data_IF_810844817427
#
_entry.id   IF_810844817427
#
_cell.length_a   1.000
_cell.length_b   1.000
_cell.length_c   1.000
_cell.angle_alpha   90.00
_cell.angle_beta   90.00
_cell.angle_gamma   90.00
#
_symmetry.space_group_name_H-M   'P 1'
#
loop_
_entity.id
_entity.type
_entity.pdbx_description
1 polymer ?
#
# COMPACT_ATOMS: atom_id res chain seq x y z
N UNK A 1 -8.49 -13.65 7.85
CA UNK A 1 -9.53 -14.36 8.34
C UNK A 1 -10.70 -13.83 7.22
N UNK A 2 -11.80 -15.15 7.10
CA UNK A 2 -12.97 -14.43 6.50
C UNK A 2 -13.88 -13.84 7.78
N UNK A 3 -15.01 -13.08 7.47
CA UNK A 3 -15.74 -12.67 8.80
C UNK A 3 -17.13 -13.46 8.14
N UNK A 4 -17.17 -13.60 8.96
CA UNK A 4 -18.83 -14.77 9.24
C UNK A 4 -19.38 -15.14 10.60
N UNK A 5 -21.38 -14.49 10.69
CA UNK A 5 -21.75 -14.48 11.00
C UNK A 5 -21.40 -13.23 12.97
N UNK A 6 -20.96 -11.98 12.21
CA UNK A 6 -20.31 -11.20 12.98
C UNK A 6 -18.90 -11.48 14.31
N UNK A 7 -18.11 -12.55 13.37
CA UNK A 7 -16.86 -13.06 13.99
C UNK A 7 -16.24 -13.27 13.39
N UNK A 8 -14.49 -13.08 13.39
CA UNK A 8 -13.56 -13.32 12.09
C UNK A 8 -13.04 -14.77 12.36
N UNK A 9 -13.20 -15.48 11.37
CA UNK A 9 -12.36 -16.98 11.44
C UNK A 9 -11.26 -17.38 10.65
N UNK A 10 -10.72 -17.71 11.04
CA UNK A 10 -9.62 -18.17 10.46
C UNK A 10 -9.47 -19.25 8.85
N UNK A 11 -8.98 -18.24 7.94
CA UNK A 11 -9.21 -19.06 6.75
C UNK A 11 -8.25 -20.10 6.75
N UNK A 12 -8.38 -21.60 6.27
CA UNK A 12 -7.84 -22.37 6.27
C UNK A 12 -6.66 -22.46 5.62
N UNK A 13 -5.20 -23.01 5.71
CA UNK A 13 -4.04 -23.08 4.47
C UNK A 13 -4.10 -23.72 3.09
N UNK A 14 -5.42 -24.71 3.24
CA UNK A 14 -5.73 -25.44 2.39
C UNK A 14 -6.30 -24.97 1.30
N UNK A 15 -7.14 -23.91 1.52
CA UNK A 15 -7.96 -22.99 0.37
C UNK A 15 -7.16 -22.88 -0.70
N UNK A 16 -7.26 -23.44 -1.61
CA UNK A 16 -6.91 -23.00 -2.72
C UNK A 16 -7.63 -21.76 -3.38
N UNK A 17 -6.72 -20.71 -3.54
CA UNK A 17 -6.96 -19.33 -3.98
C UNK A 17 -6.66 -18.96 -4.97
N UNK A 18 -7.18 -18.96 -6.27
CA UNK A 18 -6.56 -18.33 -7.80
C UNK A 18 -6.92 -16.94 -8.26
N UNK A 19 -6.31 -15.99 -8.61
CA UNK A 19 -6.73 -15.06 -8.78
C UNK A 19 -7.09 -14.81 -10.35
N UNK A 20 -6.32 -15.82 -11.04
CA UNK A 20 -6.80 -15.72 -12.77
C UNK A 20 -6.06 -14.49 -13.21
N UNK A 21 -6.64 -14.06 -13.73
CA UNK A 21 -6.56 -12.95 -15.04
C UNK A 21 -6.48 -11.72 -14.03
N UNK A 22 -6.12 -11.76 -12.79
CA UNK A 22 -5.88 -10.79 -11.99
C UNK A 22 -4.47 -10.65 -11.11
N UNK A 23 -3.68 -11.94 -11.25
CA UNK A 23 -2.34 -12.08 -11.01
C UNK A 23 -1.60 -11.19 -11.43
N UNK A 24 -1.37 -10.55 -12.19
CA UNK A 24 0.05 -9.73 -12.39
C UNK A 24 -0.48 -8.56 -11.73
N UNK A 25 -1.78 -8.09 -10.74
CA UNK A 25 -2.49 -7.03 -9.78
C UNK A 25 -1.99 -7.16 -8.29
N UNK A 26 -2.19 -8.94 -7.85
CA UNK A 26 -2.40 -8.94 -6.79
C UNK A 26 -1.63 -10.45 -6.11
N UNK A 27 -0.85 -11.45 -6.90
CA UNK A 27 -0.43 -12.66 -6.66
C UNK A 27 1.03 -12.48 -5.85
N UNK A 28 1.70 -11.23 -5.08
CA UNK A 28 2.76 -11.18 -4.59
C UNK A 28 2.12 -11.23 -3.02
N UNK A 29 3.15 -12.29 -2.61
CA UNK A 29 2.97 -12.66 -1.26
C UNK A 29 4.51 -12.25 -0.21
N UNK A 30 4.09 -11.40 0.46
CA UNK A 30 5.76 -10.53 0.48
C UNK A 30 5.44 -10.50 2.35
N UNK A 31 6.34 -10.50 3.00
CA UNK A 31 6.72 -10.03 4.23
C UNK A 31 6.71 -8.73 4.12
N UNK A 32 6.22 -7.96 5.25
CA UNK A 32 6.16 -6.84 6.13
C UNK A 32 7.74 -5.72 5.74
N UNK A 33 8.74 -6.86 6.32
CA UNK A 33 10.14 -6.32 6.23
C UNK A 33 10.67 -6.45 4.80
N UNK A 34 9.85 -7.20 3.84
CA UNK A 34 10.42 -6.71 2.30
C UNK A 34 9.56 -5.91 1.64
N UNK A 35 8.31 -5.84 2.07
CA UNK A 35 7.75 -4.84 1.99
C UNK A 35 8.62 -3.02 1.69
N UNK A 36 8.83 -2.92 3.33
CA UNK A 36 9.74 -2.07 3.49
C UNK A 36 10.78 -1.48 2.62
N UNK A 37 11.83 -2.26 2.23
CA UNK A 37 13.05 -2.27 0.90
C UNK A 37 12.38 -1.63 -0.15
N UNK A 38 11.01 -2.41 -0.19
CA UNK A 38 10.39 -1.91 -1.94
C UNK A 38 10.24 -0.17 -2.12
N UNK A 39 9.23 -0.36 -1.05
CA UNK A 39 9.03 1.48 -0.27
C UNK A 39 10.13 2.48 -0.57
N UNK A 40 11.37 1.72 0.27
CA UNK A 40 12.82 2.22 0.69
C UNK A 40 12.87 2.65 -0.88
N UNK A 41 13.51 2.08 -1.70
CA UNK A 41 13.79 2.17 -2.83
C UNK A 41 12.88 3.01 -4.02
N UNK A 42 11.55 2.99 -3.98
CA UNK A 42 10.69 4.10 -4.26
C UNK A 42 11.28 5.45 -4.03
N UNK A 43 11.06 5.95 -2.46
CA UNK A 43 11.27 6.94 -1.80
C UNK A 43 12.62 7.38 -2.14
N UNK A 44 14.09 6.53 -2.17
CA UNK A 44 14.91 6.95 -3.05
C UNK A 44 15.00 7.72 -4.59
N UNK A 45 14.10 6.36 -4.66
CA UNK A 45 14.24 7.16 -6.64
C UNK A 45 13.50 8.58 -7.05
N UNK A 46 11.91 8.60 -6.08
CA UNK A 46 11.47 10.07 -6.13
C UNK A 46 12.23 10.89 -5.94
N UNK A 47 13.24 10.83 -4.68
CA UNK A 47 14.10 11.97 -4.58
C UNK A 47 15.09 12.42 -5.49
N UNK A 48 15.60 11.57 -6.43
CA UNK A 48 16.47 11.49 -7.28
C UNK A 48 17.91 10.72 -7.33
N UNK A 49 17.78 9.67 -6.20
CA UNK A 49 18.47 8.27 -6.93
C UNK A 49 18.42 7.47 -7.66
N UNK A 50 19.41 6.92 -8.23
CA UNK A 50 19.03 6.00 -9.38
C UNK A 50 19.36 4.74 -8.29
N UNK A 51 18.78 3.41 -8.06
CA UNK A 51 18.63 2.21 -7.34
C UNK A 51 18.59 1.12 -8.36
N UNK A 52 17.94 0.31 -7.98
CA UNK A 52 17.24 -0.69 -9.37
C UNK A 52 16.23 -0.16 -10.12
N UNK A 53 15.68 1.08 -10.44
CA UNK A 53 15.47 1.71 -11.42
C UNK A 53 15.86 3.02 -11.55
N UNK A 54 15.79 4.06 -12.38
CA UNK A 54 16.25 5.15 -12.71
C UNK A 54 15.53 6.25 -11.71
N UNK A 55 16.12 7.27 -11.69
CA UNK A 55 14.88 8.59 -10.11
C UNK A 55 13.76 8.52 -11.06
N UNK A 56 13.71 8.96 -12.56
CA UNK A 56 13.04 9.65 -13.37
C UNK A 56 12.42 8.45 -13.76
N UNK A 57 12.55 7.10 -13.56
CA UNK A 57 11.30 6.02 -14.03
C UNK A 57 10.88 5.81 -12.77
N UNK A 58 11.18 6.12 -11.57
CA UNK A 58 10.34 6.36 -10.19
C UNK A 58 9.43 7.40 -10.12
N UNK A 59 9.71 8.75 -10.69
CA UNK A 59 8.82 9.72 -10.69
C UNK A 59 7.92 9.74 -11.64
N UNK A 60 8.03 8.86 -12.80
CA UNK A 60 7.28 8.71 -13.79
C UNK A 60 5.99 7.37 -13.07
N UNK A 61 6.73 6.55 -12.56
CA UNK A 61 5.74 5.33 -11.82
C UNK A 61 4.77 6.07 -10.79
N UNK A 62 5.38 7.19 -10.16
CA UNK A 62 4.52 7.79 -9.09
C UNK A 62 3.48 9.28 -9.25
N UNK A 63 3.74 9.61 -10.61
CA UNK A 63 3.39 11.02 -10.80
C UNK A 63 3.27 11.34 -12.44
N UNK A 64 3.45 10.21 -12.93
CA UNK A 64 3.42 10.22 -14.59
C UNK A 64 2.65 10.39 -15.40
N UNK A 65 1.52 9.87 -14.56
CA UNK A 65 -0.29 10.18 -15.40
C UNK A 65 -0.83 11.02 -13.90
N UNK A 66 -1.71 11.36 -14.36
CA UNK A 66 -2.38 12.02 -13.52
C UNK A 66 -3.64 11.44 -12.71
N UNK A 67 -3.91 11.33 -11.29
CA UNK A 67 -4.85 10.65 -10.65
C UNK A 67 -4.35 9.58 -10.61
N UNK A 68 -3.83 8.46 -11.31
CA UNK A 68 -3.57 6.97 -11.27
C UNK A 68 -2.51 6.53 -12.44
N UNK A 69 -0.96 6.27 -11.19
CA UNK A 69 0.41 6.27 -11.97
C UNK A 69 1.02 5.05 -12.05
N UNK A 70 0.80 3.83 -12.72
CA UNK A 70 1.24 2.81 -12.60
C UNK A 70 1.67 1.88 -11.38
N UNK A 71 0.07 1.91 -10.94
CA UNK A 71 -0.04 0.96 -9.40
C UNK A 71 -0.43 1.91 -8.19
N UNK A 72 -0.03 3.36 -8.59
CA UNK A 72 -0.06 4.40 -7.29
C UNK A 72 -1.59 5.54 -7.53
N UNK A 73 -2.31 5.40 -7.26
CA UNK A 73 -3.44 6.44 -6.73
C UNK A 73 -2.32 8.35 -6.79
N UNK A 74 -2.50 9.03 -7.40
CA UNK A 74 -1.91 10.48 -7.06
C UNK A 74 -2.75 11.05 -6.42
N UNK A 75 -2.31 11.83 -4.90
CA UNK A 75 -2.78 12.98 -4.58
C UNK A 75 -2.51 13.96 -4.29
N UNK A 76 -3.05 14.93 -4.11
CA UNK A 76 -2.53 16.55 -4.23
C UNK A 76 -3.42 17.00 -3.17
N UNK A 77 -3.38 17.29 -2.20
CA UNK A 77 -4.11 17.84 -1.06
C UNK A 77 -3.21 18.25 0.21
N UNK A 78 -3.42 20.10 0.68
CA UNK A 78 -3.34 20.65 1.49
C UNK A 78 -2.05 20.68 1.47
N UNK A 79 -1.54 20.56 0.28
CA UNK A 79 0.71 21.36 0.23
C UNK A 79 1.07 19.54 0.79
N UNK A 80 0.42 18.87 0.06
CA UNK A 80 1.11 17.39 0.18
C UNK A 80 0.60 16.62 -1.08
N UNK A 81 2.12 16.13 -1.42
CA UNK A 81 1.80 15.24 -2.21
C UNK A 81 2.00 13.62 -2.18
N UNK A 82 0.92 12.85 -2.09
CA UNK A 82 1.11 11.25 -1.57
C UNK A 82 0.61 10.38 -2.77
N UNK A 83 1.53 9.26 -2.61
CA UNK A 83 1.35 8.20 -3.31
C UNK A 83 0.44 6.89 -2.60
N UNK A 84 -0.76 6.71 -3.18
CA UNK A 84 -1.23 5.89 -2.27
C UNK A 84 -1.33 4.54 -2.62
N UNK A 85 -1.50 3.33 -2.40
CA UNK A 85 -1.66 2.17 -2.97
C UNK A 85 -2.89 1.29 -1.97
N UNK A 86 -3.78 0.84 -2.43
CA UNK A 86 -4.20 -0.52 -1.13
C UNK A 86 -4.70 -1.68 -1.93
N UNK A 87 -4.62 -2.62 -1.76
CA UNK A 87 -4.95 -4.55 -1.95
C UNK A 87 -6.33 -4.79 -1.38
N UNK A 88 -6.60 -6.12 -1.73
CA UNK A 88 -7.42 -6.69 -0.86
C UNK A 88 -7.52 -8.10 -1.53
N UNK A 89 -7.30 -9.18 -1.29
CA UNK A 89 -7.65 -10.55 -1.74
C UNK A 89 -8.86 -11.34 -0.82
N UNK A 90 -10.24 -10.49 -0.20
CA UNK A 90 -11.28 -10.54 0.64
C UNK A 90 -10.45 -11.11 1.76
N UNK A 91 -9.75 -11.44 1.94
CA UNK A 91 -8.89 -12.02 3.55
C UNK A 91 -7.81 -11.15 4.48
N UNK A 92 -7.51 -10.52 3.39
CA UNK A 92 -6.27 -9.40 4.39
C UNK A 92 -6.23 -8.30 3.05
N UNK A 93 -5.98 -7.48 4.23
CA UNK A 93 -5.86 -5.54 3.55
C UNK A 93 -4.00 -5.18 3.83
N UNK A 94 -4.12 -4.35 2.52
CA UNK A 94 -2.76 -3.86 2.67
C UNK A 94 -3.06 -2.25 2.19
N UNK A 95 -2.32 -1.32 2.95
CA UNK A 95 -2.33 -0.29 2.90
C UNK A 95 -1.07 0.79 2.99
N UNK A 96 -0.79 1.53 2.35
CA UNK A 96 0.51 2.15 1.98
C UNK A 96 0.21 3.73 1.17
N UNK A 97 0.66 4.72 2.31
CA UNK A 97 1.06 5.72 1.64
C UNK A 97 2.66 6.06 1.73
N UNK A 98 2.83 7.01 0.73
CA UNK A 98 4.01 8.00 0.64
C UNK A 98 4.14 9.12 0.44
N UNK A 99 4.23 9.68 1.48
CA UNK A 99 4.59 11.54 1.68
C UNK A 99 5.86 11.53 0.42
N UNK A 100 5.77 12.25 -0.43
CA UNK A 100 6.58 12.71 -1.46
C UNK A 100 7.45 13.54 -1.09
N UNK A 101 7.20 14.18 -0.84
CA UNK A 101 7.77 15.97 -0.48
C UNK A 101 8.46 15.50 0.99
N UNK A 102 8.19 14.98 1.63
CA UNK A 102 8.45 15.04 3.52
C UNK A 102 10.01 13.17 3.22
N UNK A 103 9.52 12.65 2.17
CA UNK A 103 10.29 11.37 2.30
C UNK A 103 9.72 10.22 3.17
N UNK A 104 8.63 10.05 3.40
CA UNK A 104 7.96 9.43 4.89
C UNK A 104 6.99 8.34 4.27
N UNK A 105 7.31 7.25 4.80
CA UNK A 105 5.88 6.01 4.44
C UNK A 105 5.12 5.87 5.09
N UNK A 106 4.11 5.28 5.29
CA UNK A 106 3.03 4.86 6.00
C UNK A 106 2.45 3.26 5.75
N UNK A 107 2.70 2.31 5.82
CA UNK A 107 2.48 0.75 5.71
C UNK A 107 1.90 0.28 6.74
N UNK A 108 0.49 -0.37 6.39
CA UNK A 108 -0.22 -1.30 7.40
C UNK A 108 -0.70 -2.25 6.57
N UNK A 109 -0.76 -3.41 6.94
CA UNK A 109 -1.21 -4.97 6.36
C UNK A 109 -1.85 -5.41 7.68
N UNK A 110 -3.00 -5.93 7.21
CA UNK A 110 -4.04 -6.60 8.33
C UNK A 110 -4.16 -8.18 7.55
N UNK A 111 -4.61 -8.90 8.45
CA UNK A 111 -5.17 -10.37 8.37
C UNK A 111 -6.38 -10.45 8.36
N UNK A 112 -7.25 -9.19 7.86
CA UNK A 112 -8.49 -9.46 7.97
C UNK A 112 -8.84 -8.07 6.63
N UNK A 113 -10.09 -8.75 6.44
CA UNK A 113 -10.84 -7.40 5.31
C UNK A 113 -12.29 -7.54 5.69
N UNK A 114 -13.41 -6.22 6.10
CA UNK A 114 -14.60 -6.01 6.22
C UNK A 114 -14.09 -4.57 6.21
N UNK A 115 -15.61 -3.79 6.58
CA UNK A 115 -15.92 -2.36 6.63
C UNK A 115 -15.49 -2.17 8.42
N UNK A 116 -15.32 -2.46 8.89
CA UNK A 116 -15.01 -2.34 10.45
C UNK A 116 -13.55 -2.43 10.17
N UNK A 117 -12.27 -3.17 9.50
CA UNK A 117 -11.26 -3.07 9.68
C UNK A 117 -10.73 -1.76 8.77
N UNK A 118 -11.57 -1.80 7.86
CA UNK A 118 -11.03 -0.87 6.88
C UNK A 118 -11.26 0.55 7.55
N UNK A 119 -12.25 0.93 8.33
CA UNK A 119 -12.53 1.79 9.53
C UNK A 119 -11.20 2.13 10.24
N UNK A 120 -10.97 1.08 10.77
CA UNK A 120 -9.82 0.91 11.92
C UNK A 120 -8.48 1.41 11.42
N UNK A 121 -8.16 0.80 10.00
CA UNK A 121 -6.57 1.23 9.33
C UNK A 121 -6.83 2.43 8.96
N UNK A 122 -7.97 3.00 8.33
CA UNK A 122 -7.64 4.73 8.40
C UNK A 122 -7.77 5.11 9.42
N UNK A 123 -8.31 5.10 10.53
CA UNK A 123 -7.79 5.82 11.56
C UNK A 123 -6.04 5.58 12.31
N UNK A 124 -5.79 4.03 11.89
CA UNK A 124 -4.51 4.12 12.38
C UNK A 124 -3.74 4.58 11.35
N UNK A 125 -3.46 4.91 10.06
CA UNK A 125 -3.29 5.45 9.15
C UNK A 125 -3.29 7.67 9.62
N UNK A 126 -4.17 7.49 9.75
CA UNK A 126 -4.44 9.29 10.52
C UNK A 126 -2.94 9.43 11.44
N UNK A 127 -3.83 8.45 12.85
CA UNK A 127 -2.97 8.65 13.78
C UNK A 127 -1.17 8.56 12.97
N UNK A 128 -0.68 7.82 12.68
CA UNK A 128 0.72 7.43 11.85
C UNK A 128 1.07 8.80 11.67
N UNK A 129 0.40 9.15 11.22
CA UNK A 129 1.05 10.60 10.04
C UNK A 129 0.76 11.78 11.29
N UNK A 130 -0.30 12.06 12.23
CA UNK A 130 -0.30 12.77 13.40
C UNK A 130 1.05 12.80 13.57
N UNK A 131 1.06 11.47 14.32
CA UNK A 131 2.32 11.23 15.42
C UNK A 131 4.09 11.30 14.76
N UNK A 132 4.17 10.90 13.35
CA UNK A 132 5.11 10.38 13.33
C UNK A 132 5.31 11.28 11.00
N UNK A 133 4.88 11.77 10.54
CA UNK A 133 3.87 12.78 9.64
C UNK A 133 4.69 13.86 9.48
N UNK A 134 5.48 14.48 10.59
CA UNK A 134 6.04 15.83 11.02
C UNK A 134 7.49 16.08 10.44
#
# INVERSE_FOLDING_TARGET
HSFENGKLIPVPSTVDYHLDYTEPAGDINIKLKDYIKFVQLNLQGIHGENNYLKADTYKFIHKGIENYSMGWYNIYENGKELSTHSGTAGTYYSLVHIDRIRGKAFIIFTNSFNQETQQAVRLLMRKLKENYGS
#
